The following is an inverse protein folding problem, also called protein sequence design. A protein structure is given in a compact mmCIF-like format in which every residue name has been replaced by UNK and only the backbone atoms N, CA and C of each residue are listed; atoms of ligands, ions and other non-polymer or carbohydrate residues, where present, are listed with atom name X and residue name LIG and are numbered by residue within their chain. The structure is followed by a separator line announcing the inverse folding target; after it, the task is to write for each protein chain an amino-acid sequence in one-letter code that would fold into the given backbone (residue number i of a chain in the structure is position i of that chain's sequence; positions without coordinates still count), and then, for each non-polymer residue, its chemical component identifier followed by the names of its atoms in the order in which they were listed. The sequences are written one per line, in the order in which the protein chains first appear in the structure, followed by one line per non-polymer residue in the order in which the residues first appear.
data_IF_554422263562
#
_entry.id   IF_554422263562
#
_cell.length_a   1.000
_cell.length_b   1.000
_cell.length_c   1.000
_cell.angle_alpha   90.00
_cell.angle_beta   90.00
_cell.angle_gamma   90.00
#
_symmetry.space_group_name_H-M   'P 1'
#
loop_
_entity.id
_entity.type
_entity.pdbx_description
1 polymer ?
#
# COMPACT_ATOMS: atom_id res chain seq x y z
N UNK A 1 35.35 -1.84 -9.68
CA UNK A 1 34.34 -2.60 -8.91
C UNK A 1 33.36 -1.42 -8.21
N UNK A 2 31.82 -1.62 -8.42
CA UNK A 2 30.86 -0.66 -7.15
C UNK A 2 30.88 -1.62 -6.26
N UNK A 3 30.88 -1.38 -5.57
CA UNK A 3 30.56 -1.94 -4.10
C UNK A 3 29.43 -2.48 -3.78
N UNK A 4 28.83 -3.86 -4.46
CA UNK A 4 27.75 -4.32 -4.41
C UNK A 4 26.97 -4.13 -2.99
N UNK A 5 27.83 -4.31 -1.98
CA UNK A 5 27.15 -4.05 -0.51
C UNK A 5 26.11 -2.73 -0.41
N UNK A 6 27.03 -1.40 -1.08
CA UNK A 6 26.69 -0.27 -1.19
C UNK A 6 25.48 -0.13 -2.18
N UNK A 7 25.14 -0.74 -2.94
CA UNK A 7 24.23 -1.02 -4.05
C UNK A 7 22.82 -1.42 -3.20
N UNK A 8 22.69 -2.69 -2.47
CA UNK A 8 21.79 -2.59 -1.58
C UNK A 8 21.49 -1.97 -0.58
N UNK A 9 22.61 -1.47 0.21
CA UNK A 9 22.21 -0.69 1.28
C UNK A 9 21.25 0.69 0.80
N UNK A 10 21.50 1.09 -0.65
CA UNK A 10 21.04 1.89 -1.25
C UNK A 10 19.78 1.40 -1.48
N UNK A 11 18.97 0.42 -2.14
CA UNK A 11 17.96 -0.60 -2.43
C UNK A 11 17.34 -0.59 -1.33
N UNK A 12 18.04 -0.69 -0.31
CA UNK A 12 17.03 -1.05 1.09
C UNK A 12 16.29 0.58 1.68
N UNK A 13 17.75 1.38 1.38
CA UNK A 13 16.53 2.81 1.68
C UNK A 13 15.80 3.16 0.83
N UNK A 14 15.87 3.19 -0.13
CA UNK A 14 15.35 3.56 -1.38
C UNK A 14 13.52 2.86 -1.24
N UNK A 15 13.56 1.61 -0.67
CA UNK A 15 12.63 0.72 -0.44
C UNK A 15 11.69 1.17 1.39
N UNK A 16 12.36 1.43 2.35
CA UNK A 16 12.22 2.14 3.13
C UNK A 16 11.80 3.49 3.12
N UNK A 17 12.28 4.22 2.42
CA UNK A 17 12.14 5.26 2.59
C UNK A 17 10.40 5.93 1.59
N UNK A 18 10.35 4.78 0.92
CA UNK A 18 9.18 4.84 -0.12
C UNK A 18 7.63 4.21 1.30
N UNK A 19 8.45 3.07 1.71
CA UNK A 19 7.37 2.59 2.88
C UNK A 19 6.78 3.53 3.91
N UNK A 20 7.90 4.83 4.44
CA UNK A 20 7.72 5.58 5.33
C UNK A 20 6.69 6.53 4.55
N UNK A 21 7.27 7.19 2.93
CA UNK A 21 6.04 8.07 2.20
C UNK A 21 4.68 7.28 2.68
N UNK A 22 4.55 6.11 1.79
CA UNK A 22 3.40 5.47 2.05
C UNK A 22 2.69 5.04 3.30
N UNK A 23 3.25 5.02 4.09
CA UNK A 23 2.67 4.92 6.05
C UNK A 23 2.18 6.30 5.88
N UNK A 24 2.61 7.57 6.48
CA UNK A 24 2.56 8.91 5.95
C UNK A 24 0.84 9.27 5.44
N UNK A 25 1.24 9.15 3.91
CA UNK A 25 0.19 9.27 3.22
C UNK A 25 -1.05 8.17 3.65
N UNK A 26 -1.21 7.10 4.28
CA UNK A 26 -2.25 6.26 4.84
C UNK A 26 -2.34 6.83 6.25
N UNK A 27 -2.28 7.65 6.34
CA UNK A 27 -2.23 8.30 7.58
C UNK A 27 -3.28 10.11 7.69
N UNK A 28 -2.44 10.71 6.76
CA UNK A 28 -3.41 11.67 5.83
C UNK A 28 -4.04 11.83 5.14
N UNK A 29 -4.08 11.11 4.73
CA UNK A 29 -5.11 11.06 3.25
C UNK A 29 -6.47 10.22 3.83
N UNK A 30 -7.99 10.81 3.32
CA UNK A 30 -8.71 9.79 3.71
C UNK A 30 -9.27 9.12 2.72
N UNK A 31 -8.66 9.23 1.15
CA UNK A 31 -8.73 8.12 0.44
C UNK A 31 -7.78 8.40 -0.81
N UNK A 32 -6.62 7.63 -0.56
CA UNK A 32 -5.10 7.45 -0.08
C UNK A 32 -5.32 6.58 -1.91
N UNK A 33 -4.58 7.09 -2.82
CA UNK A 33 -4.28 6.31 -4.09
C UNK A 33 -3.59 4.90 -3.85
N UNK A 34 -4.63 3.93 -3.52
CA UNK A 34 -4.08 2.49 -3.22
C UNK A 34 -3.42 1.86 -4.70
N UNK A 35 -4.07 1.79 -5.70
CA UNK A 35 -3.46 1.31 -6.90
C UNK A 35 -1.91 1.94 -7.10
N UNK A 36 -1.71 3.12 -7.13
CA UNK A 36 -0.31 3.85 -7.41
C UNK A 36 0.38 3.30 -6.05
N UNK A 37 -0.01 3.56 -5.28
CA UNK A 37 1.18 2.59 -3.98
C UNK A 37 1.49 1.52 -4.56
N UNK A 38 0.26 0.39 -5.03
CA UNK A 38 1.07 -0.72 -5.03
C UNK A 38 2.29 -1.30 -6.46
N UNK A 39 1.72 0.25 -7.52
CA UNK A 39 2.40 0.35 -8.38
C UNK A 39 4.28 0.34 -8.09
N UNK A 40 4.27 1.03 -7.07
CA UNK A 40 5.63 1.75 -6.94
C UNK A 40 6.10 0.50 -5.82
N UNK A 41 5.12 0.53 -4.76
CA UNK A 41 5.68 -1.29 -4.22
C UNK A 41 6.19 -2.26 -5.09
N UNK A 42 5.46 -2.74 -6.06
CA UNK A 42 5.84 -3.46 -6.54
C UNK A 42 7.28 -3.38 -7.36
N UNK A 43 7.53 -2.06 -8.12
CA UNK A 43 8.41 -1.59 -8.94
C UNK A 43 9.77 -1.78 -8.17
N UNK A 44 9.65 -0.99 -7.04
CA UNK A 44 10.41 -1.08 -6.14
C UNK A 44 11.04 -2.38 -5.54
N UNK A 45 10.28 -3.59 -5.22
CA UNK A 45 10.45 -4.47 -4.62
C UNK A 45 11.47 -5.45 -5.65
N UNK A 46 11.12 -5.43 -6.97
CA UNK A 46 11.70 -6.32 -8.10
C UNK A 46 12.79 -5.76 -8.23
N UNK A 47 13.35 -4.34 -7.89
CA UNK A 47 14.51 -3.49 -7.90
C UNK A 47 15.87 -4.59 -6.59
N UNK A 48 14.77 -4.14 -5.34
CA UNK A 48 15.29 -4.99 -4.34
C UNK A 48 15.75 -6.07 -4.49
N UNK A 49 14.40 -7.08 -4.63
CA UNK A 49 14.97 -8.66 -5.66
C UNK A 49 16.29 -8.83 -6.18
N UNK A 50 16.43 -7.94 -7.28
CA UNK A 50 17.51 -8.17 -8.15
C UNK A 50 18.39 -7.72 -7.74
N UNK A 51 18.33 -6.84 -6.67
CA UNK A 51 20.05 -6.28 -6.06
C UNK A 51 20.39 -7.43 -5.15
N UNK A 52 19.52 -7.82 -4.33
CA UNK A 52 19.87 -9.19 -3.38
C UNK A 52 20.70 -10.51 -4.10
N UNK A 53 19.73 -10.64 -5.31
CA UNK A 53 20.00 -11.65 -6.12
C UNK A 53 21.30 -11.77 -6.62
N UNK A 54 21.78 -10.39 -7.21
CA UNK A 54 23.16 -10.02 -7.77
C UNK A 54 24.27 -10.56 -6.80
N UNK A 55 23.81 -9.59 -5.21
CA UNK A 55 24.97 -9.82 -3.88
C UNK A 55 25.00 -11.23 -4.03
N UNK A 56 24.30 -12.08 -3.54
CA UNK A 56 23.98 -13.46 -3.11
C UNK A 56 24.97 -14.54 -3.97
N UNK A 57 24.98 -14.07 -5.53
CA UNK A 57 25.25 -14.62 -6.82
C UNK A 57 27.34 -14.88 -6.52
N UNK A 58 27.17 -13.06 -5.90
CA UNK A 58 28.92 -13.01 -6.05
C UNK A 58 29.41 -13.02 -4.66
N UNK A 59 28.75 -13.47 -3.28
CA UNK A 59 28.97 -13.67 -2.45
C UNK A 59 29.69 -14.98 -1.82
N UNK A 60 28.93 -15.95 -3.38
CA UNK A 60 29.08 -17.27 -3.08
C UNK A 60 30.28 -17.95 -3.67
N UNK A 61 31.53 -16.76 -4.17
CA UNK A 61 32.76 -16.92 -4.84
C UNK A 61 33.87 -16.16 -4.24
N UNK A 62 33.64 -15.42 -2.49
CA UNK A 62 34.63 -15.13 -1.36
C UNK A 62 34.70 -15.60 -0.41
N UNK A 63 35.59 -15.30 0.33
CA UNK A 63 35.54 -15.84 1.63
C UNK A 63 34.61 -15.79 3.02
N UNK A 64 34.56 -16.59 3.38
CA UNK A 64 33.38 -17.16 4.27
C UNK A 64 33.27 -16.15 5.63
N UNK A 65 34.11 -15.23 5.89
CA UNK A 65 33.84 -14.92 7.49
C UNK A 65 33.32 -13.30 6.95
N UNK A 66 33.91 -12.20 6.60
CA UNK A 66 33.90 -11.43 6.39
C UNK A 66 31.85 -11.11 5.43
N UNK A 67 31.78 -11.82 4.59
CA UNK A 67 30.35 -11.99 3.91
C UNK A 67 29.41 -12.57 5.04
N UNK A 68 29.32 -13.26 6.38
CA UNK A 68 28.53 -13.49 7.29
C UNK A 68 28.16 -12.13 7.96
N UNK A 69 28.89 -11.40 8.19
CA UNK A 69 28.38 -10.01 8.96
C UNK A 69 27.42 -9.47 8.19
N UNK A 70 28.02 -9.15 6.98
CA UNK A 70 27.52 -8.52 6.27
C UNK A 70 25.91 -9.02 5.55
N UNK A 71 25.52 -10.75 5.43
CA UNK A 71 24.83 -11.50 5.53
C UNK A 71 23.51 -11.32 6.40
N UNK A 72 24.52 -10.94 7.82
CA UNK A 72 23.39 -11.05 9.14
C UNK A 72 22.65 -9.46 9.20
N UNK A 73 23.70 -8.28 8.62
CA UNK A 73 22.82 -7.11 8.49
C UNK A 73 21.31 -6.77 7.06
N UNK A 74 22.03 -7.84 6.23
CA UNK A 74 21.03 -7.84 5.36
C UNK A 74 19.66 -8.52 5.54
N UNK A 75 19.61 -9.88 6.39
CA UNK A 75 18.59 -10.39 6.75
C UNK A 75 17.75 -9.43 8.04
N UNK A 76 18.56 -9.09 8.76
CA UNK A 76 17.93 -8.28 9.85
C UNK A 76 16.98 -6.75 8.68
N UNK A 77 17.74 -6.14 7.91
CA UNK A 77 16.96 -5.23 7.34
C UNK A 77 16.11 -5.39 6.70
N UNK A 78 16.17 -6.81 5.60
CA UNK A 78 14.81 -7.19 5.27
C UNK A 78 13.97 -7.90 6.28
N UNK A 79 14.20 -7.80 7.62
CA UNK A 79 13.14 -8.55 8.63
C UNK A 79 12.21 -7.00 8.93
N UNK A 80 12.97 -5.91 9.21
CA UNK A 80 12.58 -4.88 8.87
C UNK A 80 11.40 -4.56 7.79
N UNK A 81 12.42 -4.58 7.10
CA UNK A 81 11.24 -4.16 5.81
C UNK A 81 9.74 -5.18 5.35
N UNK A 82 9.95 -6.19 5.95
CA UNK A 82 8.93 -7.11 5.99
C UNK A 82 7.65 -6.86 7.08
N UNK A 83 8.18 -6.24 7.84
CA UNK A 83 7.29 -5.77 9.17
C UNK A 83 6.65 -4.67 8.94
N UNK A 84 7.06 -3.32 8.45
CA UNK A 84 6.37 -2.29 7.76
C UNK A 84 5.27 -2.49 6.52
N UNK A 85 5.75 -3.64 5.99
CA UNK A 85 4.82 -4.16 4.79
C UNK A 85 3.26 -4.41 5.13
N UNK A 86 4.06 -5.53 6.34
CA UNK A 86 2.56 -5.81 6.89
C UNK A 86 2.00 -4.82 7.69
N UNK A 87 2.41 -4.04 8.48
CA UNK A 87 1.72 -2.45 8.96
C UNK A 87 1.40 -1.57 7.77
N UNK A 88 1.35 -1.50 6.76
CA UNK A 88 0.97 -0.80 5.48
C UNK A 88 -0.35 -2.03 5.06
N UNK A 89 -0.15 -3.16 4.96
CA UNK A 89 -1.10 -4.09 4.76
C UNK A 89 -2.48 -3.94 5.40
N UNK A 90 -2.03 -4.03 6.83
CA UNK A 90 -3.23 -3.58 7.74
C UNK A 90 -4.40 -2.39 7.66
N UNK A 91 -3.19 -1.06 7.16
CA UNK A 91 -4.15 -0.14 6.93
C UNK A 91 -4.30 0.14 5.57
N UNK A 92 -4.40 -0.29 4.72
CA UNK A 92 -4.89 -0.18 3.31
C UNK A 92 -6.20 -0.92 3.55
N UNK A 93 -5.88 -1.95 4.44
CA UNK A 93 -7.25 -3.10 4.70
C UNK A 93 -8.48 -2.32 5.86
N UNK A 94 -7.54 -1.38 6.63
CA UNK A 94 -8.57 -0.63 7.48
C UNK A 94 -9.14 0.52 6.43
N UNK A 95 -8.80 0.96 5.57
CA UNK A 95 -9.20 2.27 4.58
C UNK A 95 -10.26 1.52 3.14
N UNK A 96 -9.94 0.04 3.15
CA UNK A 96 -10.93 -0.57 2.06
C UNK A 96 -12.20 -0.87 3.26
N UNK A 97 -12.40 -1.52 4.61
CA UNK A 97 -13.28 -1.64 5.19
C UNK A 97 -14.03 -0.18 5.88
N UNK A 98 -13.51 1.04 5.37
CA UNK A 98 -14.29 2.07 5.45
C UNK A 98 -15.14 2.45 4.43
N UNK A 99 -14.42 2.49 2.83
CA UNK A 99 -14.79 2.54 1.83
C UNK A 99 -16.03 1.32 1.83
N UNK A 100 -15.89 0.36 2.31
CA UNK A 100 -17.40 -0.25 1.91
C UNK A 100 -18.26 -0.04 2.96
N UNK A 101 -18.21 0.37 4.01
CA UNK A 101 -19.38 1.21 5.20
C UNK A 101 -19.85 2.23 4.66
N UNK A 102 -18.91 2.91 4.25
CA UNK A 102 -19.16 4.43 3.21
C UNK A 102 -20.55 4.32 2.13
N UNK A 103 -20.01 2.89 1.26
CA UNK A 103 -20.63 2.66 -0.10
C UNK A 103 -21.70 2.31 0.53
N UNK A 104 -21.87 1.19 1.46
CA UNK A 104 -23.20 0.71 2.04
C UNK A 104 -24.35 1.87 2.85
N UNK A 105 -23.38 2.59 3.16
CA UNK A 105 -24.40 4.05 3.59
C UNK A 105 -25.11 4.69 2.72
N UNK A 106 -24.67 4.99 1.21
CA UNK A 106 -24.37 5.73 0.21
C UNK A 106 -25.78 5.11 -0.51
N UNK A 107 -25.33 3.48 -0.58
CA UNK A 107 -26.43 2.66 -1.27
C UNK A 107 -27.91 2.77 -0.36
N UNK A 108 -27.84 2.50 0.72
CA UNK A 108 -29.04 2.82 1.92
C UNK A 108 -29.73 4.33 1.58
N UNK A 109 -28.96 5.12 1.73
CA UNK A 109 -29.53 6.22 1.46
C UNK A 109 -30.26 6.67 0.01
N UNK A 110 -29.51 6.02 -1.07
CA UNK A 110 -30.35 6.10 -2.91
C UNK A 110 -31.45 5.63 -2.22
N UNK A 111 -31.59 4.19 -1.66
CA UNK A 111 -32.78 3.59 -1.53
C UNK A 111 -33.67 4.17 -0.99
N UNK A 112 -33.52 4.92 -0.19
CA UNK A 112 -34.46 5.65 1.17
C UNK A 112 -35.14 6.90 -0.44
N UNK A 113 -33.97 7.80 -0.84
CA UNK A 113 -34.63 8.49 -1.83
C UNK A 113 -35.33 8.34 -3.10
N UNK A 114 -35.03 7.22 -3.43
CA UNK A 114 -35.57 6.31 -4.69
C UNK A 114 -37.20 5.89 -3.80
N UNK A 115 -37.34 5.63 -2.64
CA UNK A 115 -38.89 5.68 -2.08
C UNK A 115 -39.72 6.78 -1.94
N UNK A 116 -38.98 8.04 -1.72
CA UNK A 116 -39.46 9.12 -1.64
C UNK A 116 -40.14 9.70 -3.33
N UNK A 117 -39.39 8.78 -4.62
CA UNK A 117 -39.91 9.72 -5.39
C UNK A 117 -41.11 8.69 -6.18
N UNK A 118 -41.88 10.30 -6.33
CA UNK A 118 -43.18 9.88 -6.54
C UNK A 118 -43.22 8.89 -8.01
N UNK A 119 -44.31 8.21 -8.26
CA UNK A 119 -44.29 7.18 -9.12
C UNK A 119 -44.50 7.54 -10.07
N UNK A 120 -43.83 7.38 -11.60
CA UNK A 120 -44.42 8.19 -13.10
C UNK A 120 -45.58 7.68 -13.51
N UNK A 121 -46.76 8.74 -12.57
CA UNK A 121 -48.39 8.47 -12.60
C UNK A 121 -49.34 8.39 -11.63
N UNK A 122 -48.56 9.26 -10.31
CA UNK A 122 -48.77 9.64 -8.98
C UNK A 122 -49.67 11.39 -9.23
N UNK A 123 -51.11 10.94 -8.81
CA UNK A 123 -51.63 12.27 -9.18
C UNK A 123 -51.39 13.73 -8.19
N UNK A 124 -50.80 14.33 -9.30
CA UNK A 124 -50.26 15.69 -8.72
C UNK A 124 -51.65 16.15 -7.85
N UNK A 125 -51.08 16.59 -6.32
CA UNK A 125 -51.88 16.97 -5.66
C UNK A 125 -52.49 18.16 -5.76
N UNK A 126 -53.65 18.44 -6.39
CA UNK A 126 -54.10 19.85 -6.64
C UNK A 126 -54.51 20.09 -5.16
N UNK A 127 -53.69 21.18 -4.92
CA UNK A 127 -54.16 21.89 -3.59
C UNK A 127 -55.59 22.56 -3.55
N UNK A 128 -56.40 22.64 -3.51
CA UNK A 128 -57.39 22.80 -3.19
C UNK A 128 -57.19 23.80 -1.73
N UNK A 129 -56.86 25.27 -2.26
CA UNK A 129 -56.79 26.55 -1.02
C UNK A 129 -58.64 26.90 -1.05
N UNK A 130 -59.36 26.66 -0.16
CA UNK A 130 -60.43 27.41 0.51
C UNK A 130 -60.00 28.88 0.54
#
# INVERSE_FOLDING_TARGET
MKDLSEQIAKQCSEYENLQNRHLDLLKAEPLPDLAQMTIERRGASEKLKSAINEFISTTGQFEFSYDAHKMATLKQRLGLILKVDGTIGVEIQRHKNQLEKSLKSLKHGKTTLESYRPAKGSPSLLSISR
#
